data_IF_417698018691
#
_entry.id   IF_417698018691
#
_cell.length_a   1.000
_cell.length_b   1.000
_cell.length_c   1.000
_cell.angle_alpha   90.00
_cell.angle_beta   90.00
_cell.angle_gamma   90.00
#
_symmetry.space_group_name_H-M   'P 1'
#
loop_
_entity.id
_entity.type
_entity.pdbx_description
1 polymer ?
#
# COMPACT_ATOMS: atom_id res chain seq x y z
N UNK A 1 1.71 14.04 -13.92
CA UNK A 1 2.64 13.43 -13.01
C UNK A 1 2.07 13.25 -11.41
N UNK A 2 2.41 11.76 -11.00
CA UNK A 2 1.77 11.55 -9.70
C UNK A 2 1.61 12.19 -8.62
N UNK A 3 1.28 13.04 -8.05
CA UNK A 3 1.41 13.95 -6.58
C UNK A 3 2.12 14.02 -5.90
N UNK A 4 2.18 12.04 -5.31
CA UNK A 4 3.16 11.63 -4.52
C UNK A 4 4.88 12.05 -4.67
N UNK A 5 5.13 12.21 -5.79
CA UNK A 5 6.60 12.63 -5.54
C UNK A 5 6.54 14.34 -5.60
N UNK A 6 5.63 14.78 -5.14
CA UNK A 6 6.23 16.40 -4.86
C UNK A 6 6.81 16.02 -2.97
N UNK A 7 6.16 15.54 -2.10
CA UNK A 7 6.48 15.23 -0.77
C UNK A 7 7.32 13.51 -0.84
N UNK A 8 7.63 13.29 -1.99
CA UNK A 8 8.65 11.59 -1.53
C UNK A 8 9.29 11.85 -3.06
N UNK A 9 10.95 11.01 -2.62
CA UNK A 9 11.95 10.96 -3.74
C UNK A 9 11.73 9.60 -3.74
N UNK A 10 11.92 8.42 -5.09
CA UNK A 10 11.63 7.25 -5.43
C UNK A 10 13.52 7.49 -6.43
N UNK A 11 14.11 6.46 -5.94
CA UNK A 11 15.29 5.61 -6.84
C UNK A 11 14.98 4.54 -7.25
N UNK A 12 15.52 4.07 -8.72
CA UNK A 12 14.96 3.05 -9.31
C UNK A 12 16.15 2.32 -9.86
N UNK A 13 16.24 1.45 -8.82
CA UNK A 13 17.31 0.33 -9.86
C UNK A 13 16.84 -1.40 -10.50
N UNK A 14 17.46 -1.79 -11.46
CA UNK A 14 17.55 -2.59 -12.02
C UNK A 14 18.92 -3.24 -11.79
N UNK A 15 18.43 -5.01 -11.83
CA UNK A 15 19.45 -5.99 -12.06
C UNK A 15 19.61 -6.19 -13.50
N UNK A 16 20.56 -6.29 -14.55
CA UNK A 16 20.76 -6.60 -15.92
C UNK A 16 22.00 -7.75 -15.74
N UNK A 17 21.71 -9.14 -16.60
CA UNK A 17 22.33 -10.14 -16.65
C UNK A 17 23.36 -9.89 -17.27
N UNK A 18 24.54 -10.21 -17.59
CA UNK A 18 25.77 -10.66 -18.96
C UNK A 18 24.81 -10.11 -20.25
N UNK A 19 23.60 -11.11 -20.25
CA UNK A 19 22.85 -10.95 -21.65
C UNK A 19 21.96 -9.77 -22.03
N UNK A 20 22.38 -8.54 -21.20
CA UNK A 20 21.46 -7.30 -21.19
C UNK A 20 19.62 -7.87 -20.80
N UNK A 21 19.76 -9.27 -20.25
CA UNK A 21 17.91 -9.10 -19.56
C UNK A 21 18.23 -8.54 -18.42
N UNK A 22 16.85 -7.68 -17.84
CA UNK A 22 16.99 -7.21 -16.71
C UNK A 22 16.19 -8.35 -16.41
N UNK A 23 16.34 -8.96 -15.01
CA UNK A 23 16.49 -10.10 -14.08
C UNK A 23 15.63 -9.91 -12.89
N UNK A 24 15.90 -8.08 -12.36
CA UNK A 24 15.05 -8.13 -11.46
C UNK A 24 14.70 -6.35 -11.22
N UNK A 25 14.30 -5.68 -10.68
CA UNK A 25 13.82 -4.15 -10.20
C UNK A 25 13.41 -4.16 -8.71
N UNK A 26 13.71 -2.83 -7.76
CA UNK A 26 13.10 -2.73 -6.82
C UNK A 26 13.22 -0.71 -7.12
N UNK A 27 11.69 -0.52 -6.47
CA UNK A 27 12.18 1.02 -6.27
C UNK A 27 12.12 1.21 -4.93
N UNK A 28 13.41 2.44 -3.91
CA UNK A 28 13.39 2.34 -2.66
C UNK A 28 13.20 4.08 -2.40
N UNK A 29 12.00 4.16 -2.01
CA UNK A 29 11.42 5.53 -1.55
C UNK A 29 11.81 5.84 -0.28
N UNK A 30 11.54 7.21 -0.44
CA UNK A 30 11.85 8.35 0.95
C UNK A 30 10.42 9.14 0.59
N UNK A 31 9.80 8.64 1.93
CA UNK A 31 8.95 9.18 2.13
C UNK A 31 8.24 10.30 3.49
N UNK A 32 8.73 11.55 2.71
CA UNK A 32 9.00 12.89 3.32
C UNK A 32 7.42 13.32 4.62
N UNK A 33 6.20 12.68 4.28
CA UNK A 33 5.36 12.98 5.25
C UNK A 33 5.50 11.75 6.29
N UNK A 34 5.74 10.53 5.71
CA UNK A 34 6.04 9.74 6.71
C UNK A 34 6.98 10.16 7.75
N UNK A 35 7.89 10.47 7.61
CA UNK A 35 9.36 10.66 8.31
C UNK A 35 9.42 11.66 8.87
N UNK A 36 8.55 12.90 8.88
CA UNK A 36 8.39 14.01 9.16
C UNK A 36 7.00 13.78 10.45
N UNK A 37 6.17 12.98 10.55
CA UNK A 37 5.07 12.21 11.07
C UNK A 37 5.78 11.63 11.98
N UNK A 38 6.58 10.45 12.18
CA UNK A 38 7.32 9.37 12.89
C UNK A 38 8.46 9.77 13.52
N UNK A 39 8.45 9.39 14.42
CA UNK A 39 9.37 9.45 15.54
C UNK A 39 10.95 7.64 14.86
N UNK A 40 10.68 7.48 14.07
CA UNK A 40 11.81 6.91 13.17
C UNK A 40 11.77 7.27 11.92
N UNK A 41 12.87 6.65 11.56
CA UNK A 41 13.47 7.73 10.07
C UNK A 41 13.90 6.06 9.17
N UNK A 42 12.46 5.94 8.23
CA UNK A 42 11.86 4.51 7.97
C UNK A 42 12.38 4.90 5.94
N UNK A 43 13.06 3.97 5.65
CA UNK A 43 13.48 3.86 4.21
C UNK A 43 12.06 3.16 3.64
N UNK A 44 11.74 2.97 2.76
CA UNK A 44 10.81 1.73 2.11
C UNK A 44 11.35 1.26 0.59
N UNK A 45 11.19 0.22 0.09
CA UNK A 45 11.23 -0.68 -0.72
C UNK A 45 9.72 -1.40 -1.24
N UNK A 46 9.83 -1.05 -2.45
CA UNK A 46 8.79 -1.39 -2.92
C UNK A 46 8.57 -1.65 -4.80
N UNK A 47 7.97 -1.96 -5.50
CA UNK A 47 7.91 -2.26 -6.69
C UNK A 47 9.11 -3.32 -6.83
N UNK A 48 9.07 -4.29 -5.69
CA UNK A 48 9.74 -5.48 -5.87
C UNK A 48 9.38 -6.44 -6.48
N UNK A 49 10.17 -6.71 -7.73
CA UNK A 49 10.29 -7.79 -9.24
C UNK A 49 11.22 -8.31 -9.27
N UNK A 50 11.79 -9.62 -9.36
CA UNK A 50 12.57 -11.03 -9.50
C UNK A 50 12.58 -11.92 -10.45
N UNK A 51 13.27 -12.47 -10.81
CA UNK A 51 13.09 -13.91 -11.10
C UNK A 51 13.53 -14.84 -10.01
N UNK A 52 13.14 -16.04 -10.04
CA UNK A 52 13.55 -16.96 -9.18
C UNK A 52 15.29 -17.12 -8.93
N UNK A 53 16.28 -16.26 -8.68
CA UNK A 53 17.27 -15.92 -8.26
C UNK A 53 17.55 -15.32 -7.37
N UNK A 54 18.47 -15.78 -6.55
CA UNK A 54 19.15 -15.11 -4.95
C UNK A 54 19.61 -14.52 -5.17
N UNK A 55 20.93 -14.55 -6.10
CA UNK A 55 21.73 -13.40 -6.54
C UNK A 55 21.15 -12.22 -6.93
N UNK A 56 20.27 -12.13 -7.83
CA UNK A 56 19.41 -11.39 -8.18
C UNK A 56 18.95 -10.24 -7.05
N UNK A 57 18.26 -11.09 -6.43
CA UNK A 57 17.39 -10.40 -5.51
C UNK A 57 18.58 -9.92 -4.12
N UNK A 58 19.14 -10.79 -3.76
CA UNK A 58 20.39 -10.57 -2.78
C UNK A 58 21.19 -8.50 -3.06
N UNK A 59 21.47 -8.37 -4.36
CA UNK A 59 22.07 -7.40 -5.19
C UNK A 59 21.24 -6.55 -5.01
N UNK A 60 19.85 -6.31 -5.33
CA UNK A 60 18.81 -5.48 -5.01
C UNK A 60 18.68 -5.13 -3.65
N UNK A 61 18.65 -5.88 -2.80
CA UNK A 61 18.71 -5.96 -1.22
C UNK A 61 19.78 -4.86 -0.65
N UNK A 62 20.84 -5.23 -0.90
CA UNK A 62 22.10 -5.05 -0.95
C UNK A 62 22.19 -3.35 -1.30
N UNK A 63 21.50 -3.14 -2.12
CA UNK A 63 21.54 -1.51 -3.12
C UNK A 63 20.99 -1.04 -2.01
N UNK A 64 19.40 -1.50 -1.40
CA UNK A 64 18.60 -0.69 -0.72
C UNK A 64 19.15 -0.55 0.65
N UNK A 65 20.27 -1.61 1.22
CA UNK A 65 20.73 -1.42 2.72
C UNK A 65 21.95 -0.06 2.97
N UNK A 66 22.18 -0.19 1.49
CA UNK A 66 23.67 0.81 1.16
C UNK A 66 22.88 2.12 1.28
N UNK A 67 21.76 2.53 0.26
CA UNK A 67 20.59 3.29 0.39
C UNK A 67 20.22 4.20 2.07
N UNK A 68 19.97 3.00 2.33
CA UNK A 68 18.94 3.18 3.99
C UNK A 68 20.57 3.59 4.83
N UNK A 69 21.39 3.24 4.48
CA UNK A 69 22.69 3.73 5.08
C UNK A 69 22.64 5.08 5.27
N UNK A 70 23.19 5.10 3.80
CA UNK A 70 23.65 6.62 3.31
C UNK A 70 22.40 7.71 3.88
N UNK A 71 21.03 7.53 3.62
CA UNK A 71 20.12 8.38 4.43
C UNK A 71 19.80 8.36 5.41
N UNK A 72 20.93 7.59 6.37
CA UNK A 72 20.68 7.60 8.32
C UNK A 72 18.99 7.46 8.57
N UNK A 73 18.81 6.18 7.68
CA UNK A 73 17.54 5.32 7.81
C UNK A 73 18.10 4.08 8.78
N UNK A 74 16.55 4.12 9.89
CA UNK A 74 17.10 2.98 11.24
C UNK A 74 16.52 2.10 10.52
N UNK A 75 15.42 1.88 10.29
CA UNK A 75 14.75 1.02 9.06
C UNK A 75 14.75 0.74 7.64
N UNK A 76 14.84 -0.35 7.45
CA UNK A 76 14.10 -0.62 5.42
C UNK A 76 12.85 -1.56 5.67
N UNK A 77 11.72 -1.14 4.99
CA UNK A 77 10.72 -1.43 5.16
C UNK A 77 9.91 -1.66 4.10
N UNK A 78 8.94 -3.03 3.74
CA UNK A 78 8.21 -3.54 2.04
C UNK A 78 8.05 -5.12 2.42
N UNK A 79 7.68 -5.00 1.30
CA UNK A 79 7.44 -4.31 -0.14
C UNK A 79 5.98 -3.23 0.63
N UNK A 80 6.21 -1.83 0.07
CA UNK A 80 5.31 -0.59 -0.02
C UNK A 80 5.67 0.04 -1.24
N UNK A 81 4.61 -0.15 -2.32
CA UNK A 81 4.39 0.93 -3.33
C UNK A 81 4.18 2.22 -3.14
N UNK A 82 5.28 2.76 -2.51
CA UNK A 82 5.05 4.24 -1.83
C UNK A 82 4.77 4.61 -0.78
N UNK A 83 3.41 4.37 -0.34
CA UNK A 83 3.02 4.28 1.02
C UNK A 83 1.62 3.29 1.19
N UNK A 84 1.25 2.67 2.31
CA UNK A 84 -0.13 2.35 2.26
C UNK A 84 -1.33 2.45 1.88
N UNK A 85 -1.27 3.51 1.84
CA UNK A 85 -2.93 4.25 0.74
C UNK A 85 -2.16 3.38 -0.76
N UNK A 86 -1.22 3.03 -1.22
CA UNK A 86 -0.88 2.12 -2.25
C UNK A 86 -1.34 0.92 -1.99
N UNK A 87 -0.57 -0.13 -3.46
CA UNK A 87 -0.66 -1.59 -2.72
C UNK A 87 0.68 -1.61 -2.04
N UNK A 88 0.33 -2.39 -0.90
CA UNK A 88 1.61 -2.82 0.44
C UNK A 88 1.55 -4.14 0.90
N UNK A 89 2.06 -4.88 1.30
CA UNK A 89 2.26 -6.09 2.00
C UNK A 89 3.09 -7.19 0.45
N UNK A 90 2.90 -8.62 1.02
CA UNK A 90 3.82 -9.51 0.23
C UNK A 90 2.75 -10.45 0.91
N UNK A 91 2.37 -11.49 -0.39
CA UNK A 91 1.19 -12.30 -0.12
C UNK A 91 1.85 -13.80 0.22
N UNK A 92 1.68 -13.96 1.43
CA UNK A 92 2.48 -14.84 2.30
C UNK A 92 1.27 -16.32 2.55
N UNK A 93 0.08 -16.18 1.97
CA UNK A 93 -0.76 -17.12 2.38
C UNK A 93 -1.81 -16.67 1.10
N UNK A 94 -2.69 -17.49 0.30
CA UNK A 94 -4.09 -17.10 -0.18
C UNK A 94 -3.22 -17.73 -1.52
N UNK A 95 -2.41 -18.20 -1.85
CA UNK A 95 -2.27 -18.81 -3.39
C UNK A 95 -2.74 -19.06 -4.07
N UNK A 96 -4.06 -19.72 -3.82
CA UNK A 96 -5.43 -20.51 -3.88
C UNK A 96 -6.40 -19.73 -4.62
N UNK A 97 -5.91 -18.44 -4.21
CA UNK A 97 -7.46 -17.24 -4.81
C UNK A 97 -7.17 -16.30 -5.70
N UNK A 98 -7.88 -16.20 -6.54
CA UNK A 98 -7.93 -14.99 -7.54
C UNK A 98 -6.70 -13.76 -6.96
N UNK A 99 -6.52 -12.80 -7.66
CA UNK A 99 -5.85 -11.88 -7.67
C UNK A 99 -7.05 -10.71 -6.99
N UNK A 100 -7.09 -9.96 -6.12
CA UNK A 100 -8.19 -8.58 -5.86
C UNK A 100 -7.50 -7.44 -6.00
N UNK A 101 -8.21 -6.54 -6.83
CA UNK A 101 -7.89 -5.39 -7.08
C UNK A 101 -7.54 -4.47 -5.58
N UNK A 102 -6.22 -4.00 -5.90
CA UNK A 102 -5.18 -3.38 -5.24
C UNK A 102 -4.42 -4.17 -3.76
N UNK A 103 -4.75 -5.58 -3.91
CA UNK A 103 -4.09 -6.33 -3.20
C UNK A 103 -2.84 -6.57 -4.34
N UNK A 104 -1.22 -7.02 -3.29
CA UNK A 104 -0.18 -7.53 -4.23
C UNK A 104 -1.02 -8.75 -4.46
N UNK A 105 -0.21 -9.27 -5.29
CA UNK A 105 -0.22 -10.90 -5.73
C UNK A 105 1.21 -11.46 -6.46
N UNK A 106 1.88 -11.85 -5.58
CA UNK A 106 3.38 -12.31 -5.83
C UNK A 106 3.90 -13.72 -6.27
N UNK A 107 4.64 -14.14 -6.20
CA UNK A 107 5.26 -15.72 -6.60
C UNK A 107 5.64 -15.83 -5.04
N UNK A 108 5.31 -17.07 -4.85
CA UNK A 108 5.34 -17.34 -3.35
C UNK A 108 6.56 -18.23 -3.32
N UNK A 109 7.83 -18.02 -4.22
CA UNK A 109 9.40 -17.78 -3.54
C UNK A 109 10.16 -16.51 -3.38
N UNK A 110 9.04 -15.37 -3.61
CA UNK A 110 9.44 -13.92 -3.31
C UNK A 110 9.76 -14.04 -1.52
N UNK A 111 9.28 -14.82 -0.89
CA UNK A 111 9.20 -14.93 0.83
C UNK A 111 10.47 -15.49 1.23
N UNK A 112 10.82 -16.75 0.44
CA UNK A 112 12.27 -17.18 0.73
C UNK A 112 13.41 -16.49 0.55
N UNK A 113 13.13 -15.43 -0.68
CA UNK A 113 13.85 -14.44 -1.22
C UNK A 113 14.35 -13.26 -0.21
N UNK A 114 13.28 -12.72 0.42
CA UNK A 114 13.35 -11.22 1.04
C UNK A 114 13.52 -12.69 2.43
N UNK A 115 13.15 -12.98 3.09
CA UNK A 115 13.56 -13.82 4.28
C UNK A 115 15.05 -14.43 4.28
N UNK A 116 15.51 -14.70 3.53
CA UNK A 116 16.74 -15.38 3.39
C UNK A 116 18.30 -14.26 2.90
N UNK A 117 17.61 -12.82 2.72
CA UNK A 117 18.73 -12.03 2.60
C UNK A 117 18.94 -11.15 4.07
N UNK A 118 17.47 -11.54 4.93
CA UNK A 118 17.69 -11.05 6.70
C UNK A 118 16.59 -10.60 6.99
N UNK A 119 15.62 -10.04 6.03
CA UNK A 119 14.30 -9.48 6.31
C UNK A 119 13.47 -10.42 7.08
N UNK A 120 12.79 -9.41 8.45
CA UNK A 120 11.94 -10.09 9.07
C UNK A 120 10.50 -9.50 9.13
N UNK A 121 9.78 -10.37 9.29
CA UNK A 121 7.67 -10.17 9.39
C UNK A 121 7.90 -8.95 10.53
N UNK A 122 7.26 -7.94 9.46
CA UNK A 122 6.82 -6.81 10.28
C UNK A 122 5.52 -6.44 10.82
N UNK A 123 4.45 -6.70 9.83
CA UNK A 123 2.67 -6.60 10.60
C UNK A 123 1.97 -7.58 9.10
N UNK A 124 1.40 -8.43 10.03
CA UNK A 124 0.04 -8.82 9.14
C UNK A 124 -0.43 -8.09 8.42
N UNK A 125 -1.17 -7.75 7.14
CA UNK A 125 -2.31 -7.18 6.60
C UNK A 125 -3.09 -8.38 6.15
N UNK A 126 -4.19 -8.61 6.71
CA UNK A 126 -5.59 -9.33 6.49
C UNK A 126 -6.74 -9.29 5.47
N UNK A 127 -6.62 -10.16 4.04
CA UNK A 127 -7.86 -9.52 3.69
C UNK A 127 -8.74 -11.04 3.50
N UNK A 128 -10.30 -10.35 3.87
CA UNK A 128 -11.23 -11.58 4.15
C UNK A 128 -12.27 -11.75 3.03
N UNK A 129 -12.37 -13.04 2.76
CA UNK A 129 -13.13 -13.03 1.71
C UNK A 129 -14.42 -13.87 2.07
N UNK A 130 -15.62 -13.13 2.32
CA UNK A 130 -16.96 -14.06 3.03
C UNK A 130 -18.16 -14.18 2.17
N UNK A 131 -18.72 -15.09 2.09
CA UNK A 131 -19.78 -15.12 1.80
C UNK A 131 -21.25 -15.05 2.95
N UNK A 132 -21.61 -14.41 2.21
CA UNK A 132 -22.96 -13.67 3.26
C UNK A 132 -24.22 -14.38 2.65
N UNK A 133 -24.89 -15.92 2.99
CA UNK A 133 -25.97 -16.31 2.23
C UNK A 133 -26.96 -15.57 2.83
N UNK A 134 -27.11 -14.77 4.22
CA UNK A 134 -28.26 -13.69 4.59
C UNK A 134 -27.56 -12.80 5.66
N UNK A 135 -28.24 -12.13 5.60
CA UNK A 135 -27.46 -10.61 6.64
C UNK A 135 -28.28 -11.52 8.08
N UNK A 136 -27.38 -11.27 9.22
CA UNK A 136 -27.52 -12.32 10.38
C UNK A 136 -28.65 -11.12 11.22
N UNK A 137 -29.25 -11.89 11.63
CA UNK A 137 -30.82 -10.97 12.56
C UNK A 137 -30.13 -9.86 13.54
N UNK A 138 -29.17 -10.10 14.27
CA UNK A 138 -28.26 -8.85 14.89
C UNK A 138 -27.85 -8.13 14.53
N UNK A 139 -27.08 -7.86 13.02
CA UNK A 139 -26.95 -6.78 11.99
C UNK A 139 -28.20 -5.96 11.47
N UNK A 140 -29.35 -6.84 11.57
CA UNK A 140 -30.67 -6.13 10.84
C UNK A 140 -31.07 -5.01 11.88
N UNK A 141 -31.22 -6.08 13.05
CA UNK A 141 -31.89 -5.06 14.65
C UNK A 141 -30.99 -4.13 15.19
N UNK A 142 -29.83 -3.99 14.82
CA UNK A 142 -28.84 -2.72 14.73
C UNK A 142 -28.85 -2.01 13.77
N UNK A 143 -29.05 -2.46 12.55
CA UNK A 143 -29.96 -1.34 11.21
C UNK A 143 -30.85 -0.78 11.62
N UNK A 144 -32.17 -1.50 11.85
CA UNK A 144 -33.35 -0.61 12.08
C UNK A 144 -33.09 0.03 13.28
N UNK A 145 -32.47 -0.02 14.22
CA UNK A 145 -32.30 0.59 15.38
C UNK A 145 -31.41 2.08 15.17
N UNK A 146 -30.70 2.16 14.39
CA UNK A 146 -29.76 2.97 14.18
C UNK A 146 -30.75 4.21 13.04
N UNK A 147 -31.70 3.24 12.28
CA UNK A 147 -32.22 3.90 10.97
C UNK A 147 -33.67 4.98 11.80
N UNK A 148 -34.17 4.26 12.47
CA UNK A 148 -35.18 4.95 13.25
C UNK A 148 -34.65 6.16 14.51
N UNK A 149 -33.13 5.92 14.41
CA UNK A 149 -33.08 7.36 14.93
C UNK A 149 -32.46 9.20 13.89
N UNK A 150 -32.64 8.35 13.10
CA UNK A 150 -32.77 9.43 12.13
C UNK A 150 -30.96 10.91 12.11
N UNK A 151 -30.33 10.03 12.69
CA UNK A 151 -29.73 11.10 13.04
C UNK A 151 -28.50 10.93 11.72
N UNK A 152 -28.52 10.37 10.91
CA UNK A 152 -27.93 10.16 9.83
C UNK A 152 -28.67 9.58 8.34
N UNK A 153 -28.09 10.10 7.37
CA UNK A 153 -28.40 9.86 5.85
C UNK A 153 -27.19 8.85 5.10
N UNK A 154 -27.91 7.17 4.93
CA UNK A 154 -26.96 6.86 3.86
C UNK A 154 -27.46 7.05 2.80
N UNK A 155 -26.45 7.43 1.88
CA UNK A 155 -27.07 7.52 0.37
C UNK A 155 -25.63 7.08 -0.45
N UNK A 156 -26.09 6.85 -1.61
CA UNK A 156 -24.98 6.47 -2.56
C UNK A 156 -24.38 7.73 -3.60
N UNK A 157 -23.00 7.47 -3.72
CA UNK A 157 -22.05 8.54 -4.23
C UNK A 157 -23.06 9.34 -5.27
N UNK A 158 -22.90 10.94 -5.23
CA UNK A 158 -23.58 11.68 -6.47
C UNK A 158 -22.28 11.78 -7.71
N UNK A 159 -22.30 11.38 -8.59
CA UNK A 159 -21.41 11.74 -9.85
C UNK A 159 -21.64 13.14 -10.14
N UNK A 160 -22.82 13.79 -9.98
CA UNK A 160 -23.23 15.34 -10.72
C UNK A 160 -22.15 15.91 -9.63
N UNK A 161 -21.61 15.33 -8.41
CA UNK A 161 -21.23 16.58 -7.14
C UNK A 161 -19.84 15.86 -7.25
N UNK A 162 -19.46 15.44 -8.17
CA UNK A 162 -17.80 14.56 -7.78
C UNK A 162 -16.92 15.47 -7.16
N UNK A 163 -16.64 16.89 -7.37
CA UNK A 163 -15.91 17.35 -6.09
C UNK A 163 -16.29 17.51 -5.02
N UNK A 164 -17.19 17.65 -4.23
CA UNK A 164 -17.87 18.14 -3.29
C UNK A 164 -17.70 16.56 -2.54
N UNK A 165 -18.38 15.94 -2.94
CA UNK A 165 -18.08 13.95 -2.75
C UNK A 165 -16.96 13.43 -2.47
N UNK A 166 -16.05 14.04 -3.21
CA UNK A 166 -14.03 14.09 -3.06
C UNK A 166 -13.91 14.53 -1.89
N UNK A 167 -14.20 15.47 -1.78
CA UNK A 167 -14.20 16.56 -0.50
C UNK A 167 -14.35 16.01 0.63
N UNK A 168 -15.70 15.50 0.67
CA UNK A 168 -15.84 15.21 1.93
C UNK A 168 -15.32 13.88 2.45
N UNK A 169 -14.93 12.72 1.31
CA UNK A 169 -14.39 11.31 1.85
C UNK A 169 -13.18 11.67 1.70
N UNK A 170 -12.14 12.43 1.21
CA UNK A 170 -11.32 12.91 2.18
C UNK A 170 -11.19 13.20 3.28
N UNK A 171 -11.82 13.96 3.95
CA UNK A 171 -11.75 14.33 4.90
C UNK A 171 -12.33 12.99 6.08
N UNK A 172 -13.25 12.48 5.50
CA UNK A 172 -13.69 11.51 6.48
C UNK A 172 -12.56 10.08 6.44
N UNK A 173 -11.73 10.02 5.21
CA UNK A 173 -10.83 9.04 5.26
C UNK A 173 -9.61 9.17 5.95
N UNK A 174 -9.13 10.68 6.19
CA UNK A 174 -7.99 10.98 6.80
C UNK A 174 -7.88 11.08 8.46
N UNK A 175 -8.96 11.70 8.80
CA UNK A 175 -10.22 11.74 10.11
C UNK A 175 -10.11 10.37 10.50
N UNK A 176 -10.36 9.40 9.69
CA UNK A 176 -10.55 7.93 10.50
C UNK A 176 -9.72 7.19 10.47
N UNK A 177 -8.80 7.30 9.51
CA UNK A 177 -7.38 6.47 9.41
C UNK A 177 -6.21 7.09 9.90
N UNK A 178 -6.10 8.45 10.67
CA UNK A 178 -5.13 8.87 11.47
C UNK A 178 -4.51 7.64 12.54
N UNK A 179 -5.21 6.98 12.99
CA UNK A 179 -4.86 6.34 14.09
C UNK A 179 -4.21 4.46 13.43
N UNK A 180 -4.51 4.33 12.00
CA UNK A 180 -4.11 3.22 11.49
C UNK A 180 -2.80 3.18 11.48
N UNK A 181 -2.12 2.26 11.46
CA UNK A 181 -0.72 1.36 11.32
C UNK A 181 -0.22 2.08 9.67
N UNK A 182 1.18 2.69 9.97
CA UNK A 182 1.64 3.01 8.60
C UNK A 182 0.99 3.81 8.03
N UNK A 183 -0.17 4.97 8.46
CA UNK A 183 -1.32 5.90 8.24
C UNK A 183 -0.11 7.23 7.23
N UNK A 184 -0.46 7.50 6.32
CA UNK A 184 0.32 9.11 6.06
C UNK A 184 -0.65 9.45 5.48
N UNK A 185 -1.38 10.71 5.64
CA UNK A 185 -1.80 11.76 5.45
C UNK A 185 -1.77 12.18 4.09
N UNK A 186 -3.26 11.74 3.46
CA UNK A 186 -3.65 11.29 1.78
C UNK A 186 -3.53 13.22 1.60
N UNK A 187 -2.91 14.04 0.49
CA UNK A 187 -2.75 15.45 0.61
C UNK A 187 -4.15 15.62 -0.81
N UNK A 188 -4.71 16.63 -0.91
CA UNK A 188 -5.96 16.45 -1.29
C UNK A 188 -5.79 16.57 -2.96
N UNK A 189 -4.42 16.77 -3.47
CA UNK A 189 -4.00 16.53 -4.75
C UNK A 189 -3.98 14.99 -5.39
N UNK A 190 -3.60 14.35 -4.18
CA UNK A 190 -3.39 12.83 -4.21
C UNK A 190 -4.37 12.31 -4.50
N UNK A 191 -5.52 13.05 -3.33
CA UNK A 191 -6.81 11.92 -3.43
C UNK A 191 -7.55 12.01 -4.65
N UNK A 192 -7.27 13.49 -5.08
CA UNK A 192 -8.26 13.80 -6.34
C UNK A 192 -7.47 13.15 -7.23
N UNK A 193 -6.62 13.00 -7.92
CA UNK A 193 -5.75 12.41 -8.93
C UNK A 193 -6.30 10.88 -8.64
N UNK A 194 -6.25 10.09 -7.43
CA UNK A 194 -6.75 8.66 -7.43
C UNK A 194 -8.00 8.49 -7.68
N UNK A 195 -9.20 8.93 -7.01
CA UNK A 195 -10.39 9.72 -7.23
C UNK A 195 -10.81 9.60 -9.51
N UNK A 196 -9.98 10.75 -9.91
CA UNK A 196 -10.07 10.66 -11.49
C UNK A 196 -9.21 9.59 -12.07
N UNK A 197 -8.33 8.42 -11.43
CA UNK A 197 -8.21 7.31 -12.18
C UNK A 197 -9.26 6.48 -11.75
N UNK A 198 -9.61 6.23 -10.81
CA UNK A 198 -11.15 5.39 -10.76
C UNK A 198 -12.32 5.81 -11.38
N UNK A 199 -12.22 7.27 -11.92
CA UNK A 199 -13.50 7.75 -12.77
C UNK A 199 -14.32 6.70 -14.18
N UNK A 200 -12.76 6.27 -14.68
CA UNK A 200 -12.74 5.69 -16.05
C UNK A 200 -13.30 3.95 -15.82
N UNK A 201 -13.41 3.67 -14.27
CA UNK A 201 -13.42 2.02 -14.18
C UNK A 201 -15.23 2.03 -14.09
#
# INVERSE_FOLDING_TARGET
VNPFFKDSKVNLFLVVANNQTVVGRVALIENYIYNKNSSEQIGFFGMFEVVNDKQAADLLFSEAEKWCLKKKFNKLIGPVNFSINHECGLLVDGFDTPPVIGIPYNFSYYQDLIESFGFRKYKDLVSLRMELPSMPEYLESAMSRITKRKRFIVRPFCLNKFDEEIDSMWRIYNESWKDNWGFVPMSKMEFQYFANEMRGF
#
